data_IF_294962898494
#
_entry.id   IF_294962898494
#
_cell.length_a   1.000
_cell.length_b   1.000
_cell.length_c   1.000
_cell.angle_alpha   90.00
_cell.angle_beta   90.00
_cell.angle_gamma   90.00
#
_symmetry.space_group_name_H-M   'P 1'
#
loop_
_entity.id
_entity.type
_entity.pdbx_description
1 polymer ?
#
# COMPACT_ATOMS: atom_id res chain seq x y z
N UNK A 1 -30.23 -15.41 -21.74
CA UNK A 1 -29.17 -16.11 -20.84
C UNK A 1 -28.48 -14.98 -20.40
N UNK A 2 -28.33 -14.62 -19.01
CA UNK A 2 -27.44 -13.75 -18.69
C UNK A 2 -26.45 -14.53 -17.84
N UNK A 3 -24.67 -14.10 -18.52
CA UNK A 3 -23.90 -14.96 -17.73
C UNK A 3 -23.49 -13.90 -16.37
N UNK A 4 -24.27 -13.85 -15.41
CA UNK A 4 -23.69 -13.52 -14.32
C UNK A 4 -21.56 -13.89 -14.18
N UNK A 5 -21.60 -12.72 -14.39
CA UNK A 5 -19.00 -12.58 -14.22
C UNK A 5 -19.49 -12.17 -12.61
N UNK A 6 -18.92 -13.16 -11.74
CA UNK A 6 -18.45 -13.29 -10.24
C UNK A 6 -17.35 -12.43 -10.33
N UNK A 7 -17.19 -11.19 -9.92
CA UNK A 7 -15.94 -10.04 -9.89
C UNK A 7 -15.28 -10.64 -8.64
N UNK A 8 -14.20 -11.05 -9.03
CA UNK A 8 -13.48 -11.08 -7.96
C UNK A 8 -12.29 -9.91 -7.58
N UNK A 9 -12.92 -8.96 -6.95
CA UNK A 9 -12.22 -8.02 -5.49
C UNK A 9 -11.52 -8.52 -5.24
N UNK A 10 -9.63 -8.47 -5.53
CA UNK A 10 -9.09 -8.45 -4.71
C UNK A 10 -8.75 -7.57 -3.68
N UNK A 11 -10.00 -7.78 -2.36
CA UNK A 11 -10.22 -7.52 -1.45
C UNK A 11 -11.06 -8.95 -0.71
N UNK A 12 -10.98 -9.58 0.16
CA UNK A 12 -11.11 -9.88 1.24
C UNK A 12 -12.61 -11.41 0.53
N UNK A 13 -12.69 -12.08 -0.46
CA UNK A 13 -13.96 -12.60 -0.83
C UNK A 13 -14.32 -13.08 0.92
N UNK A 14 -15.78 -12.36 1.57
CA UNK A 14 -17.14 -12.86 1.86
C UNK A 14 -17.11 -14.24 2.41
N UNK A 15 -16.42 -15.21 2.75
CA UNK A 15 -16.80 -16.23 2.52
C UNK A 15 -17.63 -16.39 4.34
N UNK A 16 -19.04 -15.91 4.01
CA UNK A 16 -19.98 -16.42 5.26
C UNK A 16 -19.82 -17.48 5.53
N UNK A 17 -19.29 -18.46 6.54
CA UNK A 17 -19.03 -19.57 6.62
C UNK A 17 -20.55 -19.65 8.12
N UNK A 18 -22.01 -19.75 7.26
CA UNK A 18 -22.43 -20.85 8.05
C UNK A 18 -22.50 -22.11 8.50
N UNK A 19 -22.17 -22.63 9.39
CA UNK A 19 -21.51 -23.67 10.10
C UNK A 19 -22.35 -24.70 9.60
N UNK A 20 -21.70 -25.58 8.75
CA UNK A 20 -21.86 -27.16 8.83
C UNK A 20 -20.54 -27.93 8.65
N UNK A 21 -20.37 -29.02 9.79
CA UNK A 21 -19.66 -29.59 9.83
C UNK A 21 -19.65 -30.81 9.07
N UNK A 22 -18.91 -30.49 7.64
CA UNK A 22 -18.76 -31.46 6.63
C UNK A 22 -17.33 -31.76 6.15
N UNK A 23 -16.96 -33.20 5.68
CA UNK A 23 -15.74 -33.55 5.36
C UNK A 23 -15.09 -33.06 4.52
N UNK A 24 -13.82 -32.22 4.82
CA UNK A 24 -12.96 -31.42 4.08
C UNK A 24 -12.93 -32.28 2.45
N UNK A 25 -13.50 -32.15 1.43
CA UNK A 25 -12.80 -32.54 0.05
C UNK A 25 -11.12 -32.55 0.31
N UNK A 26 -9.97 -33.31 0.12
CA UNK A 26 -8.87 -33.14 -0.11
C UNK A 26 -8.77 -31.99 -1.85
N UNK A 27 -8.80 -31.03 -1.48
CA UNK A 27 -8.41 -30.12 -2.05
C UNK A 27 -7.12 -29.92 -1.99
N UNK A 28 -6.49 -30.09 -3.22
CA UNK A 28 -5.09 -29.57 -3.81
C UNK A 28 -5.06 -28.13 -3.83
N UNK A 29 -3.90 -27.61 -2.53
CA UNK A 29 -3.86 -26.40 -2.32
C UNK A 29 -3.62 -25.35 -3.86
N UNK A 30 -4.71 -24.31 -4.09
CA UNK A 30 -4.75 -23.35 -5.05
C UNK A 30 -2.93 -23.08 -5.51
N UNK A 31 -2.26 -23.31 -6.50
CA UNK A 31 -1.25 -22.27 -6.51
C UNK A 31 -1.76 -20.84 -6.82
N UNK A 32 -0.72 -20.03 -6.62
CA UNK A 32 -0.93 -18.25 -6.05
C UNK A 32 0.14 -17.97 -6.95
N UNK A 33 0.21 -16.72 -7.92
CA UNK A 33 1.07 -16.09 -8.23
C UNK A 33 1.57 -14.89 -7.09
N UNK A 34 2.99 -14.21 -6.23
CA UNK A 34 2.70 -13.27 -5.91
C UNK A 34 3.61 -12.15 -6.53
N UNK A 35 2.60 -10.77 -6.84
CA UNK A 35 3.47 -9.63 -7.76
C UNK A 35 4.20 -8.82 -6.21
N UNK A 36 5.07 -8.50 -6.54
CA UNK A 36 5.59 -6.68 -6.08
C UNK A 36 5.96 -6.07 -7.01
N UNK A 37 5.85 -4.57 -6.55
CA UNK A 37 6.45 -3.31 -7.25
C UNK A 37 7.74 -3.17 -6.48
N UNK A 38 8.34 -2.10 -7.18
CA UNK A 38 9.42 -1.69 -6.37
C UNK A 38 10.54 -0.62 -7.53
N UNK A 39 11.46 -1.14 -6.72
CA UNK A 39 12.60 -0.43 -7.28
C UNK A 39 14.04 -1.47 -7.29
N UNK A 40 14.96 -1.28 -8.43
CA UNK A 40 16.47 -1.80 -8.63
C UNK A 40 17.17 -0.82 -8.80
N UNK A 41 18.20 -0.54 -8.17
CA UNK A 41 19.27 0.28 -8.38
C UNK A 41 20.37 -0.37 -8.58
N UNK A 42 20.31 -0.42 -10.44
CA UNK A 42 21.30 -1.72 -11.37
C UNK A 42 22.42 -0.45 -11.87
N UNK A 43 22.96 0.98 -11.76
CA UNK A 43 23.36 1.69 -11.70
C UNK A 43 23.46 3.28 -10.92
N UNK A 44 22.82 4.28 -11.83
CA UNK A 44 23.25 5.77 -10.96
C UNK A 44 22.06 5.85 -10.38
N UNK A 45 20.80 5.81 -11.00
CA UNK A 45 19.59 5.79 -10.66
C UNK A 45 18.76 5.14 -10.27
N UNK A 46 17.32 5.01 -9.40
CA UNK A 46 16.39 3.74 -9.65
C UNK A 46 15.10 3.62 -10.46
N UNK A 47 15.71 2.33 -10.93
CA UNK A 47 14.56 1.86 -12.10
C UNK A 47 13.15 1.25 -11.47
N UNK A 48 12.20 2.04 -11.59
CA UNK A 48 11.04 1.13 -11.05
C UNK A 48 10.64 -0.32 -12.21
N UNK A 49 10.06 -1.30 -11.01
CA UNK A 49 10.20 -2.58 -11.30
C UNK A 49 8.72 -3.80 -11.13
N UNK A 50 8.95 -4.16 -11.23
CA UNK A 50 7.65 -4.97 -11.12
C UNK A 50 8.59 -6.57 -11.10
N UNK A 51 8.21 -7.65 -9.97
CA UNK A 51 8.41 -8.71 -9.48
C UNK A 51 7.02 -10.04 -9.77
N UNK A 52 7.45 -10.82 -10.54
CA UNK A 52 6.47 -12.41 -9.65
C UNK A 52 7.03 -13.57 -9.68
N UNK A 53 7.05 -13.68 -8.67
CA UNK A 53 7.46 -15.66 -7.61
C UNK A 53 8.67 -15.36 -7.78
N UNK A 54 9.44 -14.38 -7.08
CA UNK A 54 10.53 -13.80 -6.93
C UNK A 54 11.52 -13.38 -8.50
N UNK A 55 11.05 -13.46 -9.07
CA UNK A 55 11.90 -12.84 -10.39
C UNK A 55 10.97 -11.57 -10.97
N UNK A 56 12.12 -11.06 -12.05
CA UNK A 56 11.51 -9.71 -12.54
C UNK A 56 10.79 -10.51 -13.80
N UNK A 57 9.65 -9.69 -13.28
CA UNK A 57 8.34 -9.62 -14.46
C UNK A 57 8.49 -8.27 -15.33
N UNK A 58 8.76 -7.24 -15.08
CA UNK A 58 8.90 -6.21 -15.95
C UNK A 58 9.79 -5.09 -15.82
N UNK A 59 10.66 -4.59 -16.10
CA UNK A 59 11.41 -3.38 -15.92
C UNK A 59 10.56 -2.03 -16.56
N UNK A 60 9.97 -1.07 -15.85
CA UNK A 60 8.43 -0.33 -16.32
C UNK A 60 9.51 0.88 -16.35
N UNK A 61 10.70 1.28 -16.41
CA UNK A 61 11.55 2.23 -16.64
C UNK A 61 13.00 1.71 -17.15
N UNK A 62 13.93 2.82 -17.90
CA UNK A 62 15.10 1.55 -17.94
C UNK A 62 16.67 2.37 -17.34
N UNK A 63 15.80 2.82 -16.04
CA UNK A 63 17.15 3.77 -14.90
C UNK A 63 17.65 4.45 -15.33
N UNK A 64 17.28 5.34 -16.74
CA UNK A 64 18.39 6.43 -16.99
C UNK A 64 17.54 7.61 -16.05
N UNK A 65 16.34 7.44 -15.34
CA UNK A 65 15.87 8.81 -14.48
C UNK A 65 15.75 8.26 -13.10
N UNK A 66 15.64 8.35 -12.06
CA UNK A 66 14.94 7.86 -10.78
C UNK A 66 13.36 7.86 -10.94
N UNK A 67 13.35 6.56 -10.66
CA UNK A 67 12.12 5.85 -10.80
C UNK A 67 11.37 5.04 -9.39
N UNK A 68 10.32 5.00 -9.07
CA UNK A 68 9.81 3.81 -8.27
C UNK A 68 8.41 3.38 -8.80
N UNK A 69 8.48 2.29 -8.15
CA UNK A 69 6.99 1.53 -8.47
C UNK A 69 6.35 1.64 -7.28
N UNK A 70 5.14 1.96 -6.68
CA UNK A 70 4.85 2.40 -5.32
C UNK A 70 4.03 1.22 -4.73
N UNK A 71 3.16 0.75 -6.15
CA UNK A 71 1.90 0.21 -5.47
C UNK A 71 1.39 -1.17 -6.81
N UNK A 72 1.14 -2.39 -6.38
CA UNK A 72 1.23 -3.19 -7.72
C UNK A 72 -0.73 -3.62 -7.19
N UNK A 73 -1.55 -3.84 -8.51
CA UNK A 73 -2.60 -4.55 -8.29
C UNK A 73 -2.83 -5.34 -9.57
N UNK A 74 -3.87 -6.63 -9.62
CA UNK A 74 -3.56 -7.32 -10.54
C UNK A 74 -5.03 -7.66 -10.46
N UNK A 75 -5.93 -7.66 -11.96
CA UNK A 75 -7.19 -8.20 -12.14
C UNK A 75 -7.41 -8.17 -13.68
N UNK A 76 -7.77 -9.69 -13.66
CA UNK A 76 -7.94 -10.22 -15.24
C UNK A 76 -6.96 -10.77 -16.03
N UNK A 77 -5.80 -11.06 -15.32
CA UNK A 77 -4.16 -11.14 -15.79
C UNK A 77 -3.20 -9.80 -16.45
N UNK A 78 -4.07 -8.56 -16.08
CA UNK A 78 -3.24 -7.43 -16.74
C UNK A 78 -2.78 -6.82 -14.85
N UNK A 79 -1.28 -6.52 -15.38
CA UNK A 79 -0.85 -5.89 -13.80
C UNK A 79 -1.06 -3.91 -14.12
N UNK A 80 -1.63 -3.96 -13.09
CA UNK A 80 -1.27 -2.21 -13.50
C UNK A 80 -0.71 -2.07 -11.87
N UNK A 81 0.47 -0.82 -12.12
CA UNK A 81 1.27 -0.54 -11.43
C UNK A 81 1.12 1.22 -10.60
N UNK A 82 1.33 1.75 -10.02
CA UNK A 82 1.33 3.22 -9.54
C UNK A 82 2.68 3.85 -9.07
N UNK A 83 3.04 4.97 -9.13
CA UNK A 83 4.48 5.56 -9.11
C UNK A 83 4.79 6.61 -9.54
N UNK A 84 5.99 6.72 -10.03
CA UNK A 84 6.87 8.06 -10.51
C UNK A 84 8.18 7.62 -11.63
N UNK A 85 8.56 8.80 -12.74
CA UNK A 85 9.33 8.98 -13.07
C UNK A 85 9.94 10.18 -13.09
N UNK A 86 10.88 10.47 -12.41
CA UNK A 86 11.60 12.21 -12.77
C UNK A 86 11.70 12.20 -13.86
N UNK A 87 11.55 13.47 -14.49
CA UNK A 87 11.76 14.24 -15.80
C UNK A 87 13.03 15.00 -16.00
N UNK A 88 13.98 15.23 -14.63
CA UNK A 88 15.14 15.95 -14.65
C UNK A 88 15.04 16.94 -14.30
N UNK A 89 13.44 17.19 -13.45
CA UNK A 89 13.12 18.36 -12.64
C UNK A 89 12.01 18.16 -11.71
N UNK A 90 11.42 17.47 -12.06
CA UNK A 90 10.27 17.10 -10.74
C UNK A 90 9.85 15.53 -11.62
N UNK A 91 9.28 14.91 -10.35
CA UNK A 91 9.22 13.77 -10.22
C UNK A 91 7.62 13.75 -10.85
N UNK A 92 7.01 13.30 -11.69
CA UNK A 92 5.89 13.19 -12.98
C UNK A 92 4.84 11.68 -12.57
N UNK A 93 3.89 12.12 -12.09
CA UNK A 93 2.90 11.10 -11.17
C UNK A 93 2.40 9.51 -12.87
N UNK A 94 2.76 8.73 -12.29
CA UNK A 94 2.51 7.44 -13.78
C UNK A 94 1.66 6.28 -13.20
N UNK A 95 1.13 5.62 -14.02
CA UNK A 95 0.44 4.73 -13.70
C UNK A 95 1.13 3.39 -15.29
N UNK A 96 1.34 2.42 -15.11
CA UNK A 96 1.47 0.97 -15.95
C UNK A 96 0.75 0.27 -15.77
N UNK A 97 0.45 -0.56 -17.00
CA UNK A 97 -0.33 -1.55 -16.87
C UNK A 97 0.58 -2.39 -17.93
N UNK A 98 0.80 -3.36 -17.50
CA UNK A 98 1.63 -4.55 -17.46
C UNK A 98 3.08 -4.24 -18.26
N UNK A 99 3.68 -3.62 -19.11
CA UNK A 99 5.00 -3.47 -19.21
C UNK A 99 5.27 -1.71 -19.71
N UNK A 100 3.64 -1.53 -19.95
CA UNK A 100 3.97 0.07 -20.99
C UNK A 100 2.94 0.74 -20.03
N UNK A 101 3.43 2.03 -20.19
CA UNK A 101 2.73 3.39 -19.76
C UNK A 101 1.20 3.34 -20.29
N UNK A 102 0.36 3.15 -19.06
CA UNK A 102 -0.90 3.42 -19.40
C UNK A 102 -1.14 5.00 -19.11
N UNK A 103 -0.64 5.79 -18.05
CA UNK A 103 -1.01 6.96 -18.00
C UNK A 103 -0.04 7.51 -17.37
N UNK A 104 0.74 9.17 -18.07
CA UNK A 104 1.23 10.29 -17.38
C UNK A 104 -0.06 11.08 -16.85
N UNK A 105 0.19 10.94 -15.28
CA UNK A 105 -1.43 11.14 -14.64
C UNK A 105 -1.29 12.93 -14.12
N UNK A 106 0.08 13.53 -14.53
CA UNK A 106 0.50 15.11 -14.46
C UNK A 106 1.10 15.53 -15.51
N UNK A 107 1.42 16.56 -15.71
CA UNK A 107 2.42 17.51 -16.77
C UNK A 107 3.57 17.13 -16.62
N UNK A 108 4.43 17.22 -15.20
CA UNK A 108 5.83 16.91 -14.83
C UNK A 108 6.10 18.66 -14.22
N UNK A 109 5.16 19.53 -14.65
CA UNK A 109 5.52 21.35 -13.75
C UNK A 109 5.58 21.62 -12.01
N UNK A 110 5.06 19.97 -11.73
CA UNK A 110 5.12 20.05 -10.34
C UNK A 110 5.49 18.39 -9.94
N UNK A 111 6.33 18.54 -8.81
CA UNK A 111 6.27 17.42 -8.06
C UNK A 111 5.06 16.35 -7.79
N UNK A 112 4.98 14.99 -7.93
CA UNK A 112 3.86 14.41 -8.22
C UNK A 112 3.85 13.50 -8.00
N UNK A 113 3.20 12.77 -7.27
CA UNK A 113 3.80 11.13 -7.14
C UNK A 113 2.44 10.42 -7.01
N UNK A 114 1.92 9.29 -7.82
CA UNK A 114 0.95 7.93 -7.60
C UNK A 114 1.24 6.65 -6.50
N UNK A 115 1.00 7.23 -5.78
CA UNK A 115 1.23 6.26 -4.19
C UNK A 115 0.65 5.32 -4.32
N UNK A 116 -0.90 5.36 -4.74
CA UNK A 116 -1.58 3.72 -4.92
C UNK A 116 -2.85 3.44 -6.17
N UNK A 117 -2.72 2.22 -6.51
CA UNK A 117 -3.55 1.70 -7.15
C UNK A 117 -4.63 1.22 -7.34
N UNK A 118 -5.78 1.07 -7.59
CA UNK A 118 -6.68 0.00 -7.28
C UNK A 118 -7.61 -0.11 -9.09
N UNK A 119 -7.86 -1.17 -8.65
CA UNK A 119 -9.10 -1.14 -9.63
C UNK A 119 -9.81 -1.92 -9.91
N UNK A 120 -11.35 -1.29 -10.52
CA UNK A 120 -12.71 -2.01 -10.18
C UNK A 120 -13.59 -2.02 -11.18
N UNK A 121 -14.54 -2.23 -11.50
CA UNK A 121 -15.24 -1.92 -12.89
C UNK A 121 -14.60 -1.44 -13.87
N UNK A 122 -13.42 -2.13 -14.50
CA UNK A 122 -12.71 -1.71 -15.50
C UNK A 122 -12.44 0.08 -15.52
N UNK A 123 -12.00 0.22 -14.20
CA UNK A 123 -11.48 1.90 -13.69
C UNK A 123 -10.46 1.22 -12.77
N UNK A 124 -9.63 2.18 -13.14
CA UNK A 124 -8.11 2.64 -12.48
C UNK A 124 -8.27 3.59 -11.49
N UNK A 125 -8.15 3.40 -10.56
CA UNK A 125 -8.48 4.48 -9.11
C UNK A 125 -7.03 4.57 -8.58
N UNK A 126 -6.04 5.99 -8.57
CA UNK A 126 -5.22 6.14 -8.26
C UNK A 126 -5.45 7.13 -7.16
N UNK A 127 -4.48 6.50 -6.01
CA UNK A 127 -4.57 7.85 -4.92
C UNK A 127 -2.78 8.59 -5.02
N UNK A 128 -2.71 9.54 -4.58
CA UNK A 128 -1.18 10.28 -4.92
C UNK A 128 -1.62 11.85 -4.11
N UNK A 129 -0.46 13.01 -4.91
CA UNK A 129 -0.68 14.50 -4.48
C UNK A 129 0.47 14.95 -6.27
N UNK A 130 -0.03 15.91 -6.23
CA UNK A 130 0.65 16.92 -6.72
C UNK A 130 1.08 17.93 -6.40
N UNK A 131 2.02 19.05 -6.40
CA UNK A 131 2.56 20.22 -5.35
C UNK A 131 2.20 19.64 -3.78
N UNK A 132 1.18 20.48 -3.82
CA UNK A 132 0.90 20.64 -1.92
C UNK A 132 -0.90 19.70 -2.19
N UNK A 133 -1.36 19.40 -2.98
CA UNK A 133 -3.01 18.64 -3.35
C UNK A 133 -2.81 17.32 -3.53
N UNK A 134 -3.75 16.69 -2.37
CA UNK A 134 -3.84 15.25 -2.12
C UNK A 134 -5.11 15.36 -3.67
N UNK A 135 -4.44 14.34 -4.56
CA UNK A 135 -5.69 13.47 -5.06
C UNK A 135 -6.10 12.45 -5.66
N UNK A 136 -7.21 12.43 -6.01
CA UNK A 136 -7.52 10.44 -6.39
C UNK A 136 -7.46 11.16 -8.08
N UNK A 137 -7.36 9.71 -8.74
CA UNK A 137 -7.24 10.12 -10.15
C UNK A 137 -8.47 9.10 -10.60
N UNK A 138 -9.04 8.88 -11.29
CA UNK A 138 -9.88 8.04 -12.17
C UNK A 138 -9.82 7.60 -13.61
N UNK A 139 -9.07 6.96 -13.95
CA UNK A 139 -8.19 7.13 -14.83
C UNK A 139 -7.49 8.18 -15.15
N UNK A 140 -7.58 8.71 -15.53
CA UNK A 140 -6.92 10.21 -16.32
C UNK A 140 -7.30 11.47 -15.38
N UNK A 141 -8.43 10.84 -15.23
CA UNK A 141 -9.33 12.75 -14.52
C UNK A 141 -9.16 12.59 -13.23
N UNK A 142 -8.56 13.54 -12.88
CA UNK A 142 -8.36 14.52 -11.40
C UNK A 142 -9.31 14.49 -10.51
N UNK A 143 -9.63 14.36 -9.04
CA UNK A 143 -10.37 15.10 -8.62
C UNK A 143 -9.28 15.41 -6.93
N UNK A 144 -9.74 16.68 -7.02
CA UNK A 144 -8.38 17.57 -6.09
C UNK A 144 -9.07 16.89 -4.66
N UNK A 145 -8.55 16.48 -3.37
CA UNK A 145 -8.83 16.23 -2.23
C UNK A 145 -8.70 17.37 -1.08
N UNK A 146 -7.90 18.36 -1.37
CA UNK A 146 -7.58 19.33 -0.87
C UNK A 146 -7.61 20.50 -1.58
N UNK A 147 -7.78 21.83 -1.01
CA UNK A 147 -7.84 22.80 -1.68
C UNK A 147 -6.15 23.78 -1.88
N UNK A 148 -5.34 22.72 -1.92
CA UNK A 148 -3.98 23.17 -2.14
C UNK A 148 -3.35 24.51 -1.18
N UNK A 149 -4.52 25.10 -0.15
CA UNK A 149 -4.03 25.80 0.62
C UNK A 149 -2.65 25.49 1.71
N UNK A 150 -2.95 24.29 1.86
CA UNK A 150 -1.80 23.78 2.91
C UNK A 150 -0.96 22.34 2.24
N UNK A 151 -0.02 21.66 2.92
CA UNK A 151 0.42 20.53 2.23
C UNK A 151 -0.25 19.75 2.29
N UNK A 152 -0.52 18.71 1.95
CA UNK A 152 -1.40 17.57 1.69
C UNK A 152 -1.27 16.32 0.61
N UNK A 153 -1.38 15.01 0.94
CA UNK A 153 -0.72 13.44 0.11
C UNK A 153 -1.20 12.67 0.69
N UNK A 154 -2.57 11.96 -0.41
CA UNK A 154 -2.75 10.90 -0.09
C UNK A 154 -1.84 9.55 -0.63
N UNK A 155 -2.09 9.04 0.37
CA UNK A 155 -0.69 7.33 0.48
C UNK A 155 -2.06 6.18 -0.25
N UNK A 156 -2.97 5.73 0.17
CA UNK A 156 -4.00 4.87 -0.03
C UNK A 156 -4.96 5.16 -0.67
N UNK A 157 -5.28 4.27 -1.52
CA UNK A 157 -6.67 4.16 -2.27
C UNK A 157 -7.49 2.09 -2.02
N UNK A 158 -8.59 2.70 -1.91
CA UNK A 158 -9.24 1.22 -1.83
C UNK A 158 -10.99 1.99 -2.19
N UNK A 159 -11.50 0.46 -2.97
CA UNK A 159 -12.42 0.23 -3.67
C UNK A 159 -13.30 -0.22 -3.06
N UNK A 160 -14.98 0.03 -2.11
CA UNK A 160 -15.62 -0.85 -1.52
C UNK A 160 -17.02 -0.88 -2.17
N UNK A 161 -17.61 -1.42 -3.49
CA UNK A 161 -18.63 -1.51 -3.92
C UNK A 161 -18.41 -0.12 -4.83
N UNK A 162 -19.46 0.56 -4.33
CA UNK A 162 -19.65 2.01 -5.22
C UNK A 162 -18.80 3.27 -4.34
N UNK A 163 -18.15 2.96 -3.63
CA UNK A 163 -17.59 4.29 -2.46
C UNK A 163 -16.31 3.92 -2.72
N UNK A 164 -15.76 4.85 -3.01
CA UNK A 164 -13.72 5.17 -2.98
C UNK A 164 -13.27 5.71 -1.56
N UNK A 165 -12.33 5.16 -1.10
CA UNK A 165 -12.04 5.78 0.22
C UNK A 165 -10.56 6.31 -0.09
N UNK A 166 -10.08 7.08 -0.09
CA UNK A 166 -8.59 7.51 0.48
C UNK A 166 -8.07 7.56 1.36
N UNK A 167 -6.61 7.26 1.81
CA UNK A 167 -5.88 7.90 3.24
C UNK A 167 -4.56 8.88 3.00
N UNK A 168 -4.29 9.56 3.72
CA UNK A 168 -3.58 10.04 4.03
C UNK A 168 -3.52 11.43 5.24
N UNK A 169 -2.97 12.96 4.88
CA UNK A 169 -2.77 13.77 5.51
C UNK A 169 -3.12 14.64 5.08
N UNK A 170 -3.45 16.13 5.45
CA UNK A 170 -3.73 17.44 5.12
C UNK A 170 -2.95 18.30 6.63
N UNK A 171 -1.69 19.08 6.39
CA UNK A 171 -1.18 20.03 7.21
C UNK A 171 -2.68 20.97 7.79
N UNK A 172 -2.54 21.34 9.26
CA UNK A 172 -3.31 22.71 9.60
C UNK A 172 -2.73 23.60 9.66
N UNK A 173 -1.51 23.67 9.31
CA UNK A 173 -0.49 24.84 9.65
C UNK A 173 0.40 24.92 10.38
N UNK A 174 0.34 23.92 10.92
CA UNK A 174 1.71 23.48 12.02
C UNK A 174 1.60 21.94 11.98
N UNK A 175 0.99 21.17 12.00
CA UNK A 175 1.25 19.48 12.14
C UNK A 175 0.17 19.07 11.25
N UNK A 176 0.59 17.66 10.54
CA UNK A 176 -0.15 16.87 9.86
C UNK A 176 -0.94 16.33 10.04
N UNK A 177 -2.30 16.30 9.60
CA UNK A 177 -3.61 15.63 10.40
C UNK A 177 -4.21 14.59 9.42
N UNK A 178 -4.30 13.22 10.13
CA UNK A 178 -4.73 12.28 9.44
C UNK A 178 -6.08 12.28 8.97
N UNK A 179 -6.17 11.95 7.83
CA UNK A 179 -7.94 11.66 7.12
C UNK A 179 -7.80 10.76 6.13
N UNK A 180 -9.14 10.91 6.11
CA UNK A 180 -9.57 9.62 5.15
C UNK A 180 -10.97 10.74 4.57
N UNK A 181 -10.69 10.23 3.17
CA UNK A 181 -11.62 11.23 1.92
C UNK A 181 -12.33 9.88 1.56
N UNK A 182 -13.77 10.14 1.24
CA UNK A 182 -14.71 9.34 0.57
C UNK A 182 -15.77 9.85 -0.61
N UNK A 183 -15.45 9.40 -1.93
CA UNK A 183 -15.56 9.78 -3.41
C UNK A 183 -15.13 11.54 -3.65
N UNK A 184 -13.85 12.00 -3.03
CA UNK A 184 -13.48 12.57 -2.92
C UNK A 184 -13.87 13.70 -2.37
N UNK A 185 -14.29 13.63 -1.16
CA UNK A 185 -14.49 14.19 0.17
C UNK A 185 -14.15 14.05 0.98
N UNK A 186 -14.01 14.71 2.22
CA UNK A 186 -13.42 14.99 3.85
C UNK A 186 -13.92 13.46 4.32
N UNK A 187 -14.03 12.38 5.21
CA UNK A 187 -14.96 11.48 5.78
C UNK A 187 -14.87 11.35 7.07
N UNK A 188 -13.79 11.01 7.48
CA UNK A 188 -12.89 11.01 8.97
C UNK A 188 -11.65 11.92 8.99
N UNK A 189 -11.50 12.97 10.20
CA UNK A 189 -10.45 13.29 10.73
C UNK A 189 -9.84 11.90 11.79
N UNK A 190 -8.98 11.87 11.83
CA UNK A 190 -8.23 10.76 13.22
C UNK A 190 -7.36 11.26 14.09
N UNK A 191 -6.65 12.18 13.69
CA UNK A 191 -6.21 12.96 14.63
C UNK A 191 -6.54 14.69 14.92
N UNK A 192 -6.13 14.67 16.21
CA UNK A 192 -6.36 15.95 16.49
C UNK A 192 -5.41 17.34 16.37
N UNK A 193 -4.40 16.48 15.22
CA UNK A 193 -3.58 17.67 15.19
C UNK A 193 -2.81 18.80 15.87
N UNK A 194 -2.52 17.71 17.36
CA UNK A 194 -1.77 18.44 18.23
C UNK A 194 -0.36 18.36 18.01
N UNK A 195 -0.31 17.42 16.97
CA UNK A 195 0.78 16.47 16.56
C UNK A 195 1.38 15.93 15.01
N UNK A 196 2.87 15.92 14.62
CA UNK A 196 2.30 14.94 13.41
C UNK A 196 1.51 13.73 12.93
N UNK A 197 0.89 13.67 12.20
CA UNK A 197 0.37 12.82 11.97
C UNK A 197 0.24 12.57 10.42
N UNK A 198 0.68 10.82 9.84
CA UNK A 198 -0.27 10.44 8.32
C UNK A 198 -0.68 8.92 8.32
N UNK A 199 -1.37 8.97 7.89
CA UNK A 199 -2.08 7.28 6.79
C UNK A 199 -1.01 7.06 5.86
N UNK A 200 -0.65 5.95 5.84
CA UNK A 200 -0.27 5.26 5.02
C UNK A 200 -1.22 3.89 4.44
N UNK A 201 -1.91 3.33 5.08
CA UNK A 201 -2.49 2.52 4.01
C UNK A 201 -4.68 2.42 4.85
N UNK A 202 -5.45 2.35 3.64
CA UNK A 202 -6.82 1.83 4.02
C UNK A 202 -6.79 0.73 3.64
N UNK A 203 -8.00 0.09 4.42
CA UNK A 203 -8.51 -1.16 3.85
C UNK A 203 -9.99 -1.10 4.09
N UNK A 204 -10.99 -1.44 3.56
CA UNK A 204 -12.45 -1.53 4.42
C UNK A 204 -13.30 -3.16 3.93
N UNK A 205 -13.73 -3.27 5.07
CA UNK A 205 -14.80 -4.38 5.13
C UNK A 205 -16.12 -3.68 5.88
N UNK A 206 -16.91 -4.39 4.46
CA UNK A 206 -18.39 -3.58 4.68
C UNK A 206 -18.20 -2.33 5.07
N UNK A 207 -18.81 -1.65 6.45
CA UNK A 207 -18.91 -0.54 6.59
C UNK A 207 -17.32 0.25 7.47
N UNK A 208 -16.68 -1.13 8.03
CA UNK A 208 -15.96 -0.65 8.54
C UNK A 208 -13.94 -0.30 8.13
N UNK A 209 -13.43 0.78 8.13
CA UNK A 209 -12.85 1.97 7.34
C UNK A 209 -11.44 1.05 8.38
N UNK A 210 -10.35 0.76 8.36
CA UNK A 210 -9.18 0.61 8.84
C UNK A 210 -8.19 1.47 8.13
N UNK A 211 -7.71 2.12 9.04
CA UNK A 211 -6.70 3.41 8.59
C UNK A 211 -5.12 3.05 9.62
N UNK A 212 -4.35 2.82 8.92
CA UNK A 212 -2.72 2.74 9.53
C UNK A 212 -1.80 3.61 9.43
N UNK A 213 -1.27 4.16 9.98
CA UNK A 213 -0.61 5.27 10.30
C UNK A 213 0.35 5.25 11.19
N UNK A 214 0.86 6.44 11.26
CA UNK A 214 1.95 7.30 12.88
C UNK A 214 0.80 8.28 13.59
N UNK A 215 0.99 8.31 14.72
CA UNK A 215 1.12 10.04 15.63
C UNK A 215 2.31 10.19 16.30
N UNK A 216 2.69 11.02 15.85
CA UNK A 216 3.86 11.52 16.91
C UNK A 216 3.22 11.86 18.49
N UNK A 217 4.43 11.47 19.72
CA UNK A 217 4.33 11.83 20.56
C UNK A 217 4.49 13.02 21.46
N UNK A 218 5.12 13.75 20.07
CA UNK A 218 6.07 14.75 20.52
C UNK A 218 7.50 14.42 20.58
N UNK A 219 7.53 13.31 21.24
CA UNK A 219 9.62 12.86 21.10
C UNK A 219 9.62 11.63 20.03
N UNK A 220 9.03 10.81 20.06
CA UNK A 220 8.70 9.46 18.66
C UNK A 220 7.29 9.73 18.13
N UNK A 221 7.24 9.06 16.59
CA UNK A 221 6.43 8.57 16.42
C UNK A 221 6.41 7.41 17.02
N UNK A 222 4.50 6.82 16.64
CA UNK A 222 3.59 5.89 17.65
C UNK A 222 2.68 5.39 16.47
N UNK A 223 3.65 3.61 15.98
CA UNK A 223 2.24 3.02 15.10
C UNK A 223 0.80 3.31 15.69
N UNK A 224 -0.05 3.26 14.58
CA UNK A 224 -1.57 3.44 15.06
C UNK A 224 -2.32 2.68 13.58
N UNK A 225 -3.15 2.41 14.41
CA UNK A 225 -4.24 1.91 13.55
C UNK A 225 -5.78 2.03 13.80
N UNK A 226 -6.46 2.62 13.11
CA UNK A 226 -7.49 3.01 13.40
C UNK A 226 -8.85 2.29 12.63
N UNK A 227 -9.96 1.63 13.62
CA UNK A 227 -11.14 1.64 12.85
C UNK A 227 -12.44 2.34 12.57
N UNK A 228 -12.52 2.86 11.53
CA UNK A 228 -13.91 4.51 11.68
C UNK A 228 -12.64 5.18 12.41
N UNK A 229 -13.37 5.92 13.59
CA UNK A 229 -12.36 7.26 14.53
C UNK A 229 -11.98 6.49 15.89
N UNK A 230 -12.11 5.38 15.63
CA UNK A 230 -11.33 4.42 17.45
C UNK A 230 -10.36 3.70 17.10
N UNK A 231 -9.54 4.30 17.53
CA UNK A 231 -8.10 3.89 17.72
C UNK A 231 -8.01 2.39 18.36
N UNK A 232 -7.99 1.10 17.49
CA UNK A 232 -7.46 -0.04 17.89
C UNK A 232 -5.98 -0.57 18.70
N UNK A 233 -5.48 0.13 17.90
CA UNK A 233 -3.91 -0.59 17.84
C UNK A 233 -2.95 0.82 18.34
N UNK A 234 -1.96 0.57 18.74
CA UNK A 234 -0.68 1.36 19.11
C UNK A 234 0.55 0.45 19.60
N UNK A 235 1.58 1.26 19.38
CA UNK A 235 3.28 0.78 19.87
C UNK A 235 2.98 1.74 21.35
N UNK A 236 4.09 1.46 22.21
CA UNK A 236 3.98 1.88 23.18
C UNK A 236 4.64 3.42 23.36
N UNK A 237 5.21 3.59 22.24
CA UNK A 237 5.70 5.04 21.98
C UNK A 237 7.11 5.44 22.42
N UNK A 238 7.94 4.52 23.32
CA UNK A 238 9.10 4.39 23.71
C UNK A 238 10.41 4.05 22.29
N UNK A 239 9.74 4.12 21.12
CA UNK A 239 10.75 3.95 20.10
C UNK A 239 10.11 4.10 19.14
N UNK A 240 10.63 4.97 18.00
CA UNK A 240 10.19 5.45 16.70
C UNK A 240 9.20 4.13 15.98
N UNK A 241 7.99 4.17 15.64
CA UNK A 241 7.41 3.20 15.14
C UNK A 241 6.06 3.93 13.43
N UNK A 242 6.10 3.04 12.86
CA UNK A 242 5.27 3.33 11.70
C UNK A 242 4.57 1.65 11.30
N UNK A 243 2.98 1.94 11.17
CA UNK A 243 2.28 1.51 10.30
C UNK A 243 2.06 1.16 9.12
N UNK A 244 2.67 0.55 7.82
CA UNK A 244 2.38 1.39 6.87
C UNK A 244 1.83 0.20 5.46
N UNK A 245 0.96 -0.68 6.39
CA UNK A 245 -0.33 -1.24 5.46
C UNK A 245 -1.00 -2.13 6.81
N UNK A 246 -1.99 -2.17 6.89
CA UNK A 246 -3.11 -2.84 7.18
C UNK A 246 -4.07 -4.09 6.16
N UNK A 247 -4.37 -4.80 6.52
CA UNK A 247 -4.65 -6.13 6.51
C UNK A 247 -6.02 -6.52 7.00
N UNK A 248 -6.99 -7.21 6.77
CA UNK A 248 -8.30 -7.72 7.71
C UNK A 248 -9.06 -9.25 7.22
N UNK A 249 -8.77 -10.01 7.97
CA UNK A 249 -9.60 -10.91 7.88
C UNK A 249 -10.23 -11.58 8.63
N UNK A 250 -11.62 -11.54 8.55
CA UNK A 250 -12.92 -11.94 9.42
C UNK A 250 -12.32 -10.58 10.51
N UNK A 251 -12.07 -11.00 11.93
CA UNK A 251 -11.78 -10.14 12.92
C UNK A 251 -10.38 -9.77 13.50
N UNK A 252 -9.91 -10.80 12.51
CA UNK A 252 -7.95 -10.15 13.00
C UNK A 252 -7.61 -9.49 12.07
N UNK A 253 -6.90 -8.53 12.47
CA UNK A 253 -6.40 -7.17 12.10
C UNK A 253 -4.78 -7.53 12.43
N UNK A 254 -4.22 -7.60 10.96
CA UNK A 254 -2.51 -7.48 10.67
C UNK A 254 -1.90 -6.11 10.43
N UNK A 255 -1.16 -6.08 10.69
CA UNK A 255 -0.16 -4.40 10.19
C UNK A 255 1.40 -5.16 10.26
N UNK A 256 1.59 -4.50 8.84
CA UNK A 256 2.77 -4.33 8.58
C UNK A 256 3.80 -3.04 9.11
N UNK A 257 5.26 -2.90 9.25
CA UNK A 257 5.52 -1.58 9.62
C UNK A 257 6.97 -1.61 10.26
N UNK A 258 7.60 -0.94 10.88
CA UNK A 258 8.71 -1.05 11.75
C UNK A 258 8.41 -0.39 12.97
N UNK A 259 9.46 -0.70 14.04
CA UNK A 259 9.73 -0.17 15.72
C UNK A 259 11.26 0.24 15.83
N UNK A 260 11.90 0.61 16.09
CA UNK A 260 13.63 0.74 16.40
C UNK A 260 14.06 0.63 15.49
N UNK A 261 13.40 0.45 14.28
CA UNK A 261 14.81 0.23 13.11
C UNK A 261 13.97 -1.55 12.71
N UNK A 262 13.85 -1.51 13.60
CA UNK A 262 13.20 -3.54 13.21
C UNK A 262 11.68 -3.71 12.09
N UNK A 263 11.96 -4.44 11.32
CA UNK A 263 11.10 -4.30 10.33
C UNK A 263 9.58 -5.52 11.03
N UNK A 264 8.34 -5.22 10.45
CA UNK A 264 7.95 -6.03 12.23
C UNK A 264 6.50 -6.27 11.54
N UNK A 265 5.67 -7.34 11.33
CA UNK A 265 4.74 -7.84 11.60
C UNK A 265 3.29 -7.63 13.21
N UNK A 266 2.47 -7.52 13.13
CA UNK A 266 1.37 -7.66 14.34
C UNK A 266 0.11 -8.29 14.02
N UNK A 267 -0.14 -8.56 14.81
CA UNK A 267 -1.69 -9.13 14.62
C UNK A 267 -2.46 -8.66 15.91
N UNK A 268 -3.89 -8.21 15.62
CA UNK A 268 -4.81 -7.76 16.85
C UNK A 268 -3.54 -7.16 17.99
N UNK A 269 -2.80 -6.48 17.86
CA UNK A 269 -2.12 -5.38 19.38
C UNK A 269 -1.03 -6.24 19.72
N UNK A 270 -1.07 -7.51 19.37
CA UNK A 270 0.41 -8.50 19.24
C UNK A 270 1.42 -9.07 18.12
N UNK A 271 2.53 -8.08 18.63
CA UNK A 271 3.78 -8.72 18.21
C UNK A 271 3.67 -10.05 17.29
N UNK A 272 3.47 -10.44 15.96
CA UNK A 272 3.87 -11.75 15.36
C UNK A 272 4.91 -12.52 14.56
N UNK A 273 5.87 -11.16 14.26
CA UNK A 273 7.04 -11.46 13.54
C UNK A 273 7.77 -9.99 13.89
N UNK A 274 9.39 -10.19 13.77
CA UNK A 274 10.05 -9.68 13.49
C UNK A 274 10.88 -10.44 12.13
N UNK A 275 11.20 -9.30 11.49
CA UNK A 275 11.34 -9.81 9.62
C UNK A 275 12.82 -9.59 9.42
N UNK A 276 13.23 -8.01 9.77
CA UNK A 276 14.45 -7.78 9.62
C UNK A 276 14.95 -6.68 10.50
N UNK A 277 16.30 -6.94 11.01
CA UNK A 277 16.65 -5.61 11.73
C UNK A 277 17.28 -4.73 10.48
N UNK A 278 17.11 -3.40 10.87
CA UNK A 278 17.38 -2.08 10.59
C UNK A 278 16.38 -2.12 9.28
N UNK A 279 15.47 -2.85 8.80
CA UNK A 279 14.35 -2.80 7.72
C UNK A 279 13.07 -2.35 7.99
N UNK A 280 12.28 -2.24 7.09
CA UNK A 280 10.74 -1.85 7.12
C UNK A 280 9.84 -2.59 6.06
N UNK A 281 9.13 -3.36 6.80
CA UNK A 281 7.68 -3.81 6.33
C UNK A 281 6.74 -2.99 5.91
N UNK A 282 6.30 -3.26 4.72
CA UNK A 282 5.87 -1.95 3.38
C UNK A 282 4.29 -2.39 3.29
N UNK A 283 4.20 -3.64 2.71
CA UNK A 283 2.81 -4.24 2.61
C UNK A 283 2.90 -5.70 2.73
N UNK A 284 1.50 -5.82 3.74
CA UNK A 284 1.34 -6.99 3.69
C UNK A 284 0.00 -7.57 3.15
N UNK A 285 -0.02 -9.14 2.63
CA UNK A 285 -1.55 -9.67 2.19
C UNK A 285 -1.61 -10.88 3.23
N UNK A 286 -2.43 -11.42 3.53
CA UNK A 286 -2.68 -12.64 4.11
C UNK A 286 -3.91 -13.31 3.44
N UNK A 287 -3.54 -14.35 2.70
CA UNK A 287 -4.22 -15.31 2.11
C UNK A 287 -3.99 -17.18 2.76
N UNK A 288 -4.87 -17.47 2.64
CA UNK A 288 -5.31 -18.97 3.09
C UNK A 288 -4.53 -19.31 4.58
N UNK A 289 -4.60 -17.97 5.16
CA UNK A 289 -3.93 -17.89 6.66
C UNK A 289 -2.21 -17.56 6.48
N UNK A 290 -1.76 -17.66 5.42
CA UNK A 290 -0.57 -17.40 5.36
C UNK A 290 -0.23 -15.79 5.24
N UNK A 291 0.45 -15.77 6.23
CA UNK A 291 1.18 -13.71 5.87
C UNK A 291 2.39 -13.60 5.06
N UNK A 292 1.96 -12.84 4.27
CA UNK A 292 2.85 -12.23 3.04
C UNK A 292 3.35 -10.91 3.34
N UNK A 293 4.72 -10.62 3.65
CA UNK A 293 5.01 -8.90 3.37
C UNK A 293 6.07 -8.76 2.46
N UNK A 294 5.65 -7.48 2.09
CA UNK A 294 7.14 -7.02 1.05
C UNK A 294 7.68 -5.57 1.82
N UNK A 295 9.14 -5.74 1.46
CA UNK A 295 9.26 -4.40 2.16
C UNK A 295 10.99 -4.46 2.01
N UNK A 296 11.73 -3.80 2.72
CA UNK A 296 13.15 -3.82 2.62
C UNK A 296 14.05 -4.05 3.46
N UNK A 297 15.31 -4.65 3.57
CA UNK A 297 16.25 -5.21 4.60
C UNK A 297 17.56 -4.17 4.43
N UNK A 298 18.32 -4.06 5.89
CA UNK A 298 19.19 -2.91 5.14
C UNK A 298 20.18 -4.03 5.67
N UNK A 299 21.30 -4.12 4.46
CA UNK A 299 22.70 -4.71 3.89
C UNK A 299 23.81 -4.06 3.97
N UNK A 300 24.75 -3.82 4.86
CA UNK A 300 25.78 -3.04 5.22
C UNK A 300 25.13 -1.32 4.51
N UNK A 301 25.71 -0.93 3.31
CA UNK A 301 25.46 0.00 2.76
C UNK A 301 24.30 0.40 2.00
N UNK A 302 23.69 -0.77 1.67
CA UNK A 302 22.23 -0.95 0.80
C UNK A 302 21.05 -1.42 1.30
N UNK A 303 20.38 -1.33 0.35
CA UNK A 303 19.01 -1.93 1.57
C UNK A 303 18.68 -2.84 -0.04
N UNK A 304 18.18 -4.48 0.40
CA UNK A 304 17.93 -5.22 -0.34
C UNK A 304 16.25 -5.39 -0.22
N UNK A 305 15.80 -5.37 -1.54
CA UNK A 305 14.55 -5.67 -1.44
C UNK A 305 14.07 -7.09 -1.56
N UNK A 306 12.76 -7.16 -0.38
CA UNK A 306 12.65 -8.55 0.15
C UNK A 306 11.21 -8.66 0.22
N UNK A 307 10.69 -10.03 -0.13
CA UNK A 307 9.45 -10.77 0.67
C UNK A 307 9.50 -11.47 1.54
N UNK A 308 8.94 -11.63 2.47
CA UNK A 308 8.95 -12.84 3.65
C UNK A 308 7.09 -13.70 3.31
N UNK A 309 7.20 -14.71 4.15
CA UNK A 309 6.48 -15.58 4.32
C UNK A 309 6.63 -16.21 5.33
N UNK A 310 5.30 -15.85 6.57
CA UNK A 310 5.04 -16.32 8.07
C UNK A 310 6.12 -16.50 8.67
N UNK A 311 7.08 -14.92 8.43
CA UNK A 311 8.21 -14.23 9.39
C UNK A 311 9.29 -14.77 8.59
N UNK A 312 9.55 -15.49 7.69
CA UNK A 312 10.43 -16.14 6.96
C UNK A 312 10.58 -15.67 5.78
N UNK A 313 12.36 -15.10 5.26
CA UNK A 313 12.47 -14.76 3.76
C UNK A 313 11.80 -15.74 3.05
N UNK A 314 11.19 -15.42 1.94
CA UNK A 314 11.25 -16.19 0.80
C UNK A 314 11.52 -16.09 -0.72
N UNK A 315 11.80 -14.79 -0.87
CA UNK A 315 12.65 -13.70 -1.41
C UNK A 315 13.53 -12.89 -1.88
N UNK A 316 14.34 -12.96 -2.03
CA UNK A 316 15.38 -11.44 -2.11
C UNK A 316 15.43 -11.18 -3.79
N UNK A 317 14.90 -10.20 -4.02
CA UNK A 317 14.28 -9.72 -5.37
C UNK A 317 15.38 -8.55 -5.92
N UNK A 318 15.79 -7.95 -5.14
CA UNK A 318 17.44 -6.98 -5.67
C UNK A 318 17.87 -6.53 -4.29
N UNK A 319 19.43 -6.90 -4.53
CA UNK A 319 19.96 -6.38 -3.50
C UNK A 319 20.37 -4.82 -3.45
N UNK A 320 20.03 -3.84 -3.95
CA UNK A 320 20.62 -2.47 -4.00
C UNK A 320 18.63 -2.45 -4.17
N UNK A 321 18.13 -2.16 -3.40
CA UNK A 321 16.26 -2.03 -4.09
C UNK A 321 15.45 -1.92 -2.48
N UNK A 322 14.23 -1.57 -2.89
CA UNK A 322 12.87 -1.42 -2.28
C UNK A 322 12.05 -2.01 -2.83
N UNK A 323 10.97 -2.71 -1.67
CA UNK A 323 9.79 -3.65 -2.13
C UNK A 323 8.45 -3.01 -1.89
N UNK A 324 7.57 -2.31 -2.08
CA UNK A 324 6.54 -1.72 -1.80
C UNK A 324 5.21 -1.81 -1.38
N UNK A 325 4.87 -2.53 -2.64
CA UNK A 325 3.61 -3.28 -2.52
C UNK A 325 3.88 -5.05 -2.97
N UNK A 326 2.99 -5.62 -2.70
CA UNK A 326 2.92 -6.83 -2.35
C UNK A 326 1.02 -7.11 -2.95
N UNK A 327 0.82 -8.48 -4.24
CA UNK A 327 -0.12 -8.58 -4.56
C UNK A 327 -0.36 -9.97 -4.57
N UNK A 328 -1.74 -10.75 -4.48
CA UNK A 328 -1.51 -12.29 -4.41
C UNK A 328 -2.80 -12.73 -5.30
N UNK A 329 -2.11 -13.92 -6.42
CA UNK A 329 -3.51 -13.91 -7.79
C UNK A 329 -3.45 -15.36 -7.39
N UNK A 330 -4.98 -16.16 -7.05
CA UNK A 330 -5.17 -17.50 -6.88
C UNK A 330 -4.90 -17.96 -8.90
N UNK A 331 -4.63 -19.33 -9.13
CA UNK A 331 -4.36 -19.89 -10.26
C UNK A 331 -5.83 -20.32 -10.50
#
# INVERSE_FOLDING_TARGET
MKKSFLMVAAAAAMLVATGFTACKPNSTPKEIDIYVAGYENSGTEDAAKVWKNGKELYELTDGSKDALALSVFVVGGDVYTAGYEDNGTNKVAKVWKNDKELYELTDGSNNAIASSVFVADDKVYTAGYEGKVAKLWKNKSATDLTDGSKDAYAYSVFVAGSNVYTAGYENNGTNDVVKVWKKGSEHLVLTNGSNNASAYSVFVVGEDVYTAGYESNGTKDVAKVWKNKKEIFHTDGSKNATANSVYVVGDDVYVAGSEGGVAKVWKNKEELYDLADNGGAQSIVVHNGDVYVAGDEKEGSTRAAKVWKNGKELYSLADKGGAYSIFIVER
#
